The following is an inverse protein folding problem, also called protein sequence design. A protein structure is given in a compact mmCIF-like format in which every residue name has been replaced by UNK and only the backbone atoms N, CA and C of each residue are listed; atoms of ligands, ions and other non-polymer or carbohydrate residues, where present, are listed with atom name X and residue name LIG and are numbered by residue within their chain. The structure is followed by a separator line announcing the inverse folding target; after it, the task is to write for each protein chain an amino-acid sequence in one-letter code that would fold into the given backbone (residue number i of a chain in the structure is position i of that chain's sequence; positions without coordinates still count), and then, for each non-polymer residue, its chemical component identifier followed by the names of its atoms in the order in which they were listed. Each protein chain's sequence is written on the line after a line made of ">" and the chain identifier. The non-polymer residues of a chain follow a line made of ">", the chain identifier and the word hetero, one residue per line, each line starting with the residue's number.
data_IF_429553286625
#
_entry.id   IF_429553286625
#
_cell.length_a   1.000
_cell.length_b   1.000
_cell.length_c   1.000
_cell.angle_alpha   90.00
_cell.angle_beta   90.00
_cell.angle_gamma   90.00
#
_symmetry.space_group_name_H-M   'P 1'
#
loop_
_entity.id
_entity.type
_entity.pdbx_description
1 polymer ?
#
# COMPACT_ATOMS: atom_id res chain seq x y z
N UNK A 1 -12.62 -44.19 3.29
CA UNK A 1 -11.12 -43.74 2.63
C UNK A 1 -11.10 -42.72 2.04
N UNK A 2 -11.49 -41.64 2.09
CA UNK A 2 -11.21 -40.13 1.68
C UNK A 2 -10.04 -39.84 1.19
N UNK A 3 -9.62 -39.58 -0.19
CA UNK A 3 -8.43 -39.01 -0.54
C UNK A 3 -8.08 -37.50 -0.03
N UNK A 4 -7.36 -37.41 0.65
CA UNK A 4 -6.72 -35.97 1.06
C UNK A 4 -5.95 -35.69 0.06
N UNK A 5 -6.60 -34.74 -1.12
CA UNK A 5 -5.88 -34.26 -2.10
C UNK A 5 -4.87 -33.15 -1.39
N UNK A 6 -4.03 -33.36 -1.51
CA UNK A 6 -2.65 -32.75 -0.71
C UNK A 6 -2.21 -31.66 -1.78
N UNK A 7 -2.90 -30.18 -2.00
CA UNK A 7 -2.53 -29.80 -2.84
C UNK A 7 -0.95 -29.52 -2.74
N UNK A 8 -0.11 -29.40 -3.54
CA UNK A 8 1.47 -29.58 -3.52
C UNK A 8 1.51 -28.20 -2.78
N UNK A 9 2.39 -28.17 -1.74
CA UNK A 9 2.95 -27.11 -1.39
C UNK A 9 3.77 -26.42 -2.23
N UNK A 10 3.84 -25.31 -3.38
CA UNK A 10 4.54 -25.05 -4.06
C UNK A 10 5.64 -24.05 -3.12
N UNK A 11 6.83 -25.05 -3.28
CA UNK A 11 7.81 -24.32 -2.78
C UNK A 11 8.00 -23.49 -3.49
N UNK A 12 8.07 -22.15 -2.66
CA UNK A 12 8.73 -20.55 -3.32
C UNK A 12 9.85 -20.59 -2.94
N UNK A 13 11.01 -19.78 -4.21
CA UNK A 13 12.11 -19.84 -3.82
C UNK A 13 12.37 -18.75 -2.92
N UNK A 14 13.90 -18.76 -2.26
CA UNK A 14 14.22 -18.00 -1.72
C UNK A 14 14.34 -16.38 -1.80
N UNK A 15 15.00 -15.84 -2.71
CA UNK A 15 14.52 -15.12 -3.52
C UNK A 15 13.20 -14.52 -3.59
N UNK A 16 12.19 -14.69 -3.79
CA UNK A 16 10.39 -14.88 -3.67
C UNK A 16 10.19 -14.27 -2.63
N UNK A 17 10.46 -15.30 -1.38
CA UNK A 17 10.34 -15.18 0.06
C UNK A 17 11.04 -13.30 0.80
N UNK A 18 11.83 -13.71 0.16
CA UNK A 18 12.97 -12.14 0.19
C UNK A 18 12.33 -10.91 -0.22
N UNK A 19 12.00 -10.84 -1.65
CA UNK A 19 10.98 -10.02 -1.63
C UNK A 19 9.39 -9.68 -0.87
N UNK A 20 8.84 -10.75 -1.31
CA UNK A 20 7.69 -10.56 0.10
C UNK A 20 8.14 -10.09 1.35
N UNK A 21 9.00 -10.62 1.80
CA UNK A 21 9.40 -10.01 3.11
C UNK A 21 9.47 -8.33 2.82
N UNK A 22 10.66 -7.53 2.19
CA UNK A 22 10.85 -6.48 1.87
C UNK A 22 9.63 -5.82 1.63
N UNK A 23 8.59 -6.15 0.82
CA UNK A 23 7.58 -5.34 0.56
C UNK A 23 6.59 -5.73 2.11
N UNK A 24 6.43 -6.63 2.64
CA UNK A 24 5.94 -6.70 3.80
C UNK A 24 6.49 -5.06 4.78
N UNK A 25 8.05 -5.51 4.97
CA UNK A 25 8.68 -4.33 5.26
C UNK A 25 8.48 -3.13 5.78
N UNK A 26 8.06 -2.89 4.29
CA UNK A 26 7.49 -1.07 3.80
C UNK A 26 6.28 -1.31 4.15
N UNK A 27 5.61 -1.75 3.96
CA UNK A 27 3.86 -1.80 4.64
C UNK A 27 3.77 -1.96 6.14
N UNK A 28 4.54 -2.36 6.69
CA UNK A 28 5.19 -1.82 8.68
C UNK A 28 5.38 -0.75 8.78
N UNK A 29 6.72 -0.16 8.03
CA UNK A 29 7.33 1.03 8.03
C UNK A 29 6.04 2.29 7.86
N UNK A 30 5.24 2.01 6.59
CA UNK A 30 4.37 3.17 5.90
C UNK A 30 3.46 2.86 7.30
N UNK A 31 2.87 1.68 7.70
CA UNK A 31 1.96 1.72 8.93
C UNK A 31 1.86 2.11 9.76
N UNK A 32 3.34 2.40 10.91
CA UNK A 32 3.63 3.03 11.58
C UNK A 32 3.73 4.50 11.43
N UNK A 33 4.50 5.19 10.12
CA UNK A 33 4.73 6.48 9.71
C UNK A 33 2.91 7.20 10.02
N UNK A 34 1.94 6.13 9.11
CA UNK A 34 0.62 6.72 9.04
C UNK A 34 -0.04 6.96 10.31
N UNK A 35 0.04 5.74 11.07
CA UNK A 35 -0.76 5.50 12.72
C UNK A 35 0.29 6.92 13.67
N UNK A 36 1.52 7.45 13.59
CA UNK A 36 1.97 8.38 14.11
C UNK A 36 1.55 9.62 13.32
N UNK A 37 1.86 9.81 12.07
CA UNK A 37 1.12 11.16 11.67
C UNK A 37 -0.50 11.00 12.07
N UNK A 38 -1.28 10.05 11.81
CA UNK A 38 -2.84 10.64 12.44
C UNK A 38 -2.14 10.67 14.08
N UNK A 39 -1.91 10.23 14.67
CA UNK A 39 -1.82 11.04 16.32
C UNK A 39 -1.23 11.80 16.39
N UNK A 40 -0.12 12.61 15.64
CA UNK A 40 0.28 14.05 15.53
C UNK A 40 -0.53 14.82 14.89
N UNK A 41 -1.03 14.59 13.88
CA UNK A 41 -2.18 15.78 13.21
C UNK A 41 -3.48 15.37 14.39
N UNK A 42 -4.12 14.81 14.99
CA UNK A 42 -5.57 14.80 15.68
C UNK A 42 -4.16 15.92 16.98
N UNK A 43 -3.37 15.50 17.44
CA UNK A 43 -2.25 17.09 18.46
C UNK A 43 -1.91 17.76 18.06
N UNK A 44 -2.15 17.92 16.72
CA UNK A 44 -2.02 19.59 16.12
C UNK A 44 -3.24 20.07 15.78
N UNK A 45 -4.44 19.36 15.74
CA UNK A 45 -6.02 20.20 15.32
C UNK A 45 -6.16 20.25 16.82
N UNK A 46 -6.39 19.34 17.85
CA UNK A 46 -6.62 19.87 19.53
C UNK A 46 -5.78 19.97 20.32
N UNK A 47 -4.51 20.20 20.02
CA UNK A 47 -3.70 20.70 20.87
C UNK A 47 -2.81 22.04 20.64
N UNK A 48 -2.92 22.64 19.52
CA UNK A 48 -2.47 23.57 18.69
C UNK A 48 -1.11 22.92 18.29
N UNK A 49 -0.51 23.91 17.38
CA UNK A 49 0.66 23.49 16.16
C UNK A 49 2.13 23.83 17.04
N UNK A 50 2.16 24.50 17.87
CA UNK A 50 3.11 24.86 19.36
C UNK A 50 2.88 24.79 20.42
N UNK A 51 3.85 24.36 21.18
CA UNK A 51 3.87 24.27 22.73
C UNK A 51 3.26 23.20 23.46
N UNK A 52 2.85 22.38 22.43
CA UNK A 52 2.69 21.15 22.81
C UNK A 52 3.25 20.16 24.20
N UNK A 53 5.00 20.30 23.88
CA UNK A 53 6.06 20.43 24.62
C UNK A 53 6.36 20.90 25.59
N UNK A 54 6.13 22.11 25.85
CA UNK A 54 5.84 23.29 27.18
C UNK A 54 4.65 22.49 27.71
N UNK A 55 3.17 21.91 27.32
CA UNK A 55 2.43 21.69 28.20
C UNK A 55 2.32 20.42 28.44
N UNK A 56 3.09 19.28 27.88
CA UNK A 56 3.86 17.89 28.22
C UNK A 56 4.47 18.49 29.83
N UNK A 57 5.52 19.01 29.46
CA UNK A 57 6.39 19.37 30.40
C UNK A 57 5.72 20.50 31.92
N UNK A 58 4.56 21.05 31.81
CA UNK A 58 3.53 21.37 33.14
C UNK A 58 2.67 20.39 33.79
N UNK A 59 2.30 19.16 32.99
CA UNK A 59 1.88 18.27 33.73
C UNK A 59 2.63 17.52 35.30
N UNK A 60 1.62 16.90 35.74
CA UNK A 60 1.72 16.59 36.71
C UNK A 60 3.16 15.10 36.32
N UNK A 61 4.11 14.44 36.76
CA UNK A 61 4.41 13.37 37.01
C UNK A 61 3.71 12.25 36.63
N UNK A 62 2.83 12.13 37.58
CA UNK A 62 2.11 10.95 37.00
C UNK A 62 1.46 10.85 35.38
N UNK A 63 1.10 12.41 35.14
CA UNK A 63 0.65 12.46 33.75
C UNK A 63 1.89 12.04 32.52
N UNK A 64 2.64 12.49 33.07
CA UNK A 64 3.75 12.11 32.04
C UNK A 64 3.76 10.71 32.14
N UNK A 65 4.28 9.86 33.07
CA UNK A 65 4.78 8.60 32.98
C UNK A 65 3.47 8.30 32.34
N UNK A 66 1.87 7.82 32.41
CA UNK A 66 0.97 7.40 31.63
C UNK A 66 1.29 7.67 30.18
N UNK A 67 1.50 8.92 29.46
CA UNK A 67 1.46 8.89 28.50
C UNK A 67 2.53 8.17 27.87
N UNK A 68 4.17 8.65 28.24
CA UNK A 68 4.84 7.46 27.41
C UNK A 68 5.01 6.09 27.74
N UNK A 69 4.19 5.93 29.02
CA UNK A 69 3.93 4.32 29.22
C UNK A 69 3.00 3.91 28.61
N UNK A 70 1.90 4.87 28.04
CA UNK A 70 0.70 4.34 26.71
C UNK A 70 1.33 4.36 25.68
N UNK A 71 2.14 5.52 25.01
CA UNK A 71 3.40 5.23 23.69
C UNK A 71 3.99 4.22 23.57
N UNK A 72 4.45 3.70 24.57
CA UNK A 72 5.52 2.70 24.70
C UNK A 72 4.54 1.22 24.35
N UNK A 73 3.99 1.50 25.39
CA UNK A 73 2.32 0.01 25.36
C UNK A 73 2.31 -0.41 23.81
N UNK A 74 1.69 0.92 23.37
CA UNK A 74 0.40 1.16 22.02
C UNK A 74 1.79 0.59 21.05
N UNK A 75 2.96 1.34 20.67
CA UNK A 75 4.06 0.66 19.93
C UNK A 75 4.82 -0.58 20.02
N UNK A 76 4.72 -0.92 20.93
CA UNK A 76 4.89 -2.74 21.92
C UNK A 76 3.76 -3.48 21.04
N UNK A 77 2.57 -3.45 21.10
CA UNK A 77 0.92 -4.02 20.61
C UNK A 77 1.65 -3.38 19.48
N UNK A 78 1.55 -2.70 18.80
CA UNK A 78 1.53 -2.76 17.50
C UNK A 78 2.78 -3.12 16.65
N UNK A 79 4.13 -3.38 17.13
CA UNK A 79 4.77 -4.73 16.82
C UNK A 79 4.62 -5.78 16.99
N UNK A 80 3.75 -6.33 17.83
CA UNK A 80 3.33 -7.80 18.12
C UNK A 80 2.38 -8.08 17.66
N UNK A 81 1.27 -7.39 17.08
CA UNK A 81 0.42 -7.22 15.92
C UNK A 81 1.17 -7.54 14.22
N UNK A 82 1.96 -6.88 13.86
CA UNK A 82 2.68 -6.67 12.65
C UNK A 82 3.37 -7.83 12.76
N UNK A 83 4.05 -8.23 13.84
CA UNK A 83 4.95 -10.01 14.14
C UNK A 83 3.63 -10.85 13.49
N UNK A 84 2.65 -10.75 14.60
CA UNK A 84 1.53 -11.92 14.30
C UNK A 84 1.23 -12.13 12.61
N UNK A 85 0.89 -10.48 12.38
CA UNK A 85 0.68 -10.74 10.91
C UNK A 85 1.65 -11.47 9.68
N UNK A 86 3.07 -10.65 10.25
CA UNK A 86 3.66 -10.95 9.03
C UNK A 86 3.99 -12.70 8.18
N UNK A 87 3.45 -13.42 9.30
CA UNK A 87 3.30 -15.15 8.53
C UNK A 87 2.60 -14.96 7.74
N UNK A 88 0.98 -14.86 8.02
CA UNK A 88 -0.43 -14.92 7.28
C UNK A 88 -0.02 -13.84 5.95
N UNK A 89 0.20 -12.67 6.37
CA UNK A 89 0.52 -11.68 5.62
C UNK A 89 1.35 -11.77 4.10
N UNK A 90 2.54 -12.17 4.69
CA UNK A 90 4.10 -12.70 3.53
C UNK A 90 3.55 -13.82 3.03
N UNK A 91 3.12 -14.96 3.27
CA UNK A 91 2.23 -15.71 2.65
C UNK A 91 1.15 -15.59 1.83
N UNK A 92 0.04 -15.01 2.01
CA UNK A 92 -0.67 -13.83 1.39
C UNK A 92 -0.34 -13.41 -0.15
N UNK A 93 0.58 -12.49 0.33
CA UNK A 93 1.39 -11.60 -0.77
C UNK A 93 2.12 -12.08 -1.70
N UNK A 94 2.71 -13.33 -0.97
CA UNK A 94 3.82 -14.50 -2.00
C UNK A 94 2.38 -15.16 -2.95
N UNK A 95 1.37 -15.67 -2.36
CA UNK A 95 0.32 -16.18 -3.28
C UNK A 95 -0.17 -15.47 -4.44
N UNK A 96 -0.73 -13.70 -3.85
CA UNK A 96 -1.14 -13.07 -4.84
C UNK A 96 -0.05 -12.25 -5.97
N UNK A 97 1.53 -12.06 -5.72
CA UNK A 97 2.25 -11.92 -6.65
C UNK A 97 2.76 -12.86 -7.54
N UNK A 98 2.57 -14.23 -7.24
CA UNK A 98 3.29 -15.50 -7.53
C UNK A 98 2.39 -16.26 -8.01
N UNK A 99 0.97 -16.52 -7.73
CA UNK A 99 -0.11 -17.79 -8.71
C UNK A 99 -0.17 -16.43 -10.14
N UNK A 100 0.78 -17.40 -10.75
CA UNK A 100 0.08 -17.43 -12.17
C UNK A 100 -1.00 -18.06 -12.49
N UNK A 101 -1.90 -17.56 -13.15
CA UNK A 101 -3.16 -18.27 -13.89
C UNK A 101 -3.16 -18.82 -14.76
N UNK A 102 -3.30 -19.87 -15.43
CA UNK A 102 -2.73 -20.43 -16.41
C UNK A 102 -3.95 -20.02 -17.70
N UNK A 103 -3.06 -19.71 -18.52
CA UNK A 103 -3.68 -19.71 -20.16
C UNK A 103 -4.51 -20.20 -20.91
N UNK A 104 -5.53 -20.54 -21.64
CA UNK A 104 -6.09 -21.44 -22.24
C UNK A 104 -5.28 -21.41 -23.88
N UNK A 105 -4.45 -22.44 -24.20
CA UNK A 105 -3.36 -22.45 -25.14
C UNK A 105 -3.91 -22.12 -26.26
N UNK A 106 -5.39 -22.46 -26.73
CA UNK A 106 -5.87 -21.22 -28.10
C UNK A 106 -5.44 -20.14 -27.87
N UNK A 107 -5.76 -18.94 -27.02
CA UNK A 107 -4.83 -17.75 -27.52
C UNK A 107 -3.57 -17.45 -27.30
N UNK A 108 -2.79 -18.08 -26.92
CA UNK A 108 -1.24 -18.11 -26.80
C UNK A 108 -0.66 -17.70 -28.10
N UNK A 109 -1.01 -17.72 -29.01
CA UNK A 109 -0.21 -17.97 -30.13
C UNK A 109 -0.52 -16.75 -31.03
N UNK A 110 -1.27 -15.80 -31.39
CA UNK A 110 -1.67 -14.90 -32.09
C UNK A 110 -0.59 -13.91 -31.48
N UNK A 111 0.33 -13.18 -32.48
CA UNK A 111 1.41 -12.32 -32.48
C UNK A 111 0.20 -10.94 -32.07
N UNK A 112 -0.30 -10.76 -32.73
CA UNK A 112 -1.31 -9.08 -33.27
C UNK A 112 -2.10 -9.42 -31.53
N UNK A 113 -2.96 -10.50 -31.30
CA UNK A 113 -3.41 -10.38 -29.96
C UNK A 113 -2.45 -9.81 -28.68
N UNK A 114 -1.06 -10.18 -28.37
CA UNK A 114 0.08 -9.96 -27.89
C UNK A 114 0.00 -8.15 -27.92
N UNK A 115 0.31 -7.74 -29.05
CA UNK A 115 0.55 -6.06 -29.44
C UNK A 115 -0.83 -5.24 -28.49
N UNK A 116 -1.92 -5.89 -29.01
CA UNK A 116 -3.44 -4.96 -28.63
C UNK A 116 -3.33 -5.16 -26.85
N UNK A 117 -2.79 -6.43 -26.25
CA UNK A 117 -2.91 -6.85 -24.40
C UNK A 117 -1.57 -5.83 -24.41
N UNK A 118 -0.62 -5.75 -24.79
CA UNK A 118 0.53 -4.75 -24.48
C UNK A 118 0.05 -3.25 -24.51
N UNK A 119 -0.21 -3.05 -25.28
CA UNK A 119 -0.60 -1.10 -25.83
C UNK A 119 -1.55 -1.14 -24.67
N UNK A 120 -2.67 -2.27 -24.19
CA UNK A 120 -3.74 -1.44 -23.53
C UNK A 120 -2.90 -1.79 -21.43
N UNK A 121 -2.14 -2.75 -21.66
CA UNK A 121 -1.50 -2.50 -20.53
C UNK A 121 -0.59 -1.45 -20.06
N UNK A 122 -0.38 -0.35 -20.80
CA UNK A 122 0.77 0.42 -20.99
C UNK A 122 -0.42 1.53 -20.86
N UNK A 123 -1.08 1.40 -21.17
CA UNK A 123 -2.38 2.68 -20.90
C UNK A 123 -2.75 2.48 -19.72
N UNK A 124 -3.03 1.47 -19.03
CA UNK A 124 -3.58 1.21 -17.93
C UNK A 124 -2.36 1.31 -16.66
N UNK A 125 -1.10 1.72 -16.64
CA UNK A 125 -0.08 1.91 -16.09
C UNK A 125 -0.23 3.20 -16.10
N UNK A 126 0.16 3.82 -17.22
CA UNK A 126 0.23 5.03 -17.45
C UNK A 126 -1.05 6.02 -16.48
N UNK A 127 -2.47 5.55 -16.41
CA UNK A 127 -3.23 6.04 -15.49
C UNK A 127 -2.67 5.87 -14.28
N UNK A 128 -2.57 4.80 -13.79
CA UNK A 128 -2.14 4.52 -12.55
C UNK A 128 -1.02 5.18 -11.85
N UNK A 129 -0.03 5.77 -12.52
CA UNK A 129 0.86 6.44 -12.41
C UNK A 129 0.79 7.52 -11.99
N UNK A 130 -0.52 8.34 -13.20
CA UNK A 130 -1.03 9.84 -13.01
C UNK A 130 -1.91 9.71 -11.89
N UNK A 131 -2.57 8.98 -11.46
CA UNK A 131 -3.78 8.81 -10.34
C UNK A 131 -2.58 9.35 -8.76
N UNK A 132 -1.40 8.27 -8.76
CA UNK A 132 -0.67 8.36 -8.13
C UNK A 132 0.12 9.84 -7.81
N UNK A 133 0.89 10.07 -8.92
CA UNK A 133 2.01 11.74 -9.06
C UNK A 133 0.81 12.87 -8.99
N UNK A 134 -0.17 12.78 -9.59
CA UNK A 134 -0.98 13.65 -9.54
C UNK A 134 -1.49 14.86 -8.09
N UNK A 135 -2.08 13.73 -7.14
CA UNK A 135 -1.94 14.59 -5.94
C UNK A 135 -0.56 14.96 -5.39
N UNK A 136 0.28 14.29 -5.88
CA UNK A 136 1.69 14.78 -5.20
C UNK A 136 2.47 16.19 -6.15
N UNK A 137 2.20 16.15 -6.93
CA UNK A 137 2.10 17.37 -8.12
C UNK A 137 1.50 18.53 -7.53
N UNK A 138 0.16 18.71 -7.61
CA UNK A 138 -0.62 19.48 -7.00
C UNK A 138 -0.84 19.78 -5.61
N UNK A 139 0.17 19.29 -4.78
CA UNK A 139 0.42 19.60 -3.59
C UNK A 139 1.88 20.35 -3.49
N UNK A 140 2.81 19.93 -4.31
CA UNK A 140 4.02 20.86 -4.53
C UNK A 140 4.07 22.13 -5.87
N UNK A 141 3.52 22.30 -6.78
CA UNK A 141 2.89 22.90 -7.71
C UNK A 141 2.06 24.56 -6.67
N UNK A 142 1.17 24.32 -5.85
CA UNK A 142 -0.13 25.04 -5.17
C UNK A 142 -0.60 25.64 -5.82
N UNK A 143 -1.88 23.98 -5.72
CA UNK A 143 -2.83 24.22 -6.72
C UNK A 143 -3.73 25.89 -6.60
N UNK A 144 -3.45 26.09 -7.63
CA UNK A 144 -4.01 27.73 -7.39
C UNK A 144 -5.18 28.59 -7.35
N UNK A 145 -4.71 29.68 -5.99
CA UNK A 145 -5.33 30.78 -5.71
C UNK A 145 -6.66 30.80 -5.04
N UNK A 146 -7.76 29.06 -4.83
CA UNK A 146 -9.08 29.74 -4.41
C UNK A 146 -8.74 28.21 -3.49
N UNK A 147 -7.92 27.63 -3.49
CA UNK A 147 -8.47 26.39 -1.32
C UNK A 147 -7.66 26.61 -0.70
N UNK A 148 -8.25 27.76 -0.07
CA UNK A 148 -7.82 28.13 1.42
C UNK A 148 -8.08 27.04 2.09
N UNK A 149 -8.71 25.57 2.19
CA UNK A 149 -9.09 24.68 3.17
C UNK A 149 -7.51 23.27 3.24
N UNK A 150 -6.83 23.07 2.07
CA UNK A 150 -5.68 22.53 2.17
C UNK A 150 -4.76 22.81 2.44
N UNK A 151 -4.07 23.78 1.86
CA UNK A 151 -2.80 24.02 2.57
C UNK A 151 -2.60 24.99 3.50
N UNK A 152 -3.79 25.39 4.21
CA UNK A 152 -4.05 25.63 5.54
C UNK A 152 -3.84 24.18 6.61
N UNK A 153 -4.38 23.27 6.29
CA UNK A 153 -4.39 22.21 7.07
C UNK A 153 -2.89 21.86 6.98
N UNK A 154 -2.07 21.86 5.72
CA UNK A 154 -0.68 21.46 5.15
C UNK A 154 0.10 22.01 6.48
N UNK A 155 -0.14 23.69 6.84
CA UNK A 155 0.56 24.37 7.77
C UNK A 155 1.25 24.12 8.94
N UNK A 156 0.80 22.81 8.93
CA UNK A 156 1.11 22.23 10.29
C UNK A 156 2.08 20.74 10.09
N UNK A 157 3.19 20.34 10.94
CA UNK A 157 4.15 19.35 10.63
C UNK A 157 3.39 17.81 10.65
N UNK A 158 2.00 17.73 11.72
CA UNK A 158 1.22 16.52 11.76
C UNK A 158 0.93 15.90 10.08
N UNK A 159 0.19 16.88 9.79
CA UNK A 159 -0.68 16.68 8.11
C UNK A 159 0.40 16.32 6.90
N UNK A 160 1.97 16.67 6.88
CA UNK A 160 3.16 16.45 6.62
C UNK A 160 3.74 14.99 6.49
N UNK A 161 3.29 14.81 7.47
CA UNK A 161 3.67 13.12 8.35
C UNK A 161 2.79 12.34 7.97
N UNK A 162 1.70 12.40 7.89
CA UNK A 162 0.72 11.80 7.84
C UNK A 162 0.56 11.58 6.30
N UNK A 163 0.80 12.75 5.15
CA UNK A 163 0.77 12.68 3.87
C UNK A 163 1.68 11.80 3.39
N UNK A 164 3.34 11.70 4.30
CA UNK A 164 4.31 10.80 3.83
C UNK A 164 3.64 9.39 3.89
N UNK A 165 3.31 8.79 5.01
CA UNK A 165 3.03 7.68 5.75
C UNK A 165 1.82 7.44 4.19
N UNK A 166 0.69 8.18 4.13
CA UNK A 166 -0.62 7.70 3.11
C UNK A 166 0.24 7.63 1.30
N UNK A 167 1.26 8.56 1.23
CA UNK A 167 1.86 8.52 -0.01
C UNK A 167 2.87 7.21 -0.32
N UNK A 168 3.67 6.74 1.02
CA UNK A 168 4.14 5.38 1.08
C UNK A 168 3.43 4.38 0.61
N UNK A 169 2.40 4.25 1.20
CA UNK A 169 1.28 3.51 1.14
C UNK A 169 0.97 3.16 -0.47
N UNK A 170 0.53 4.56 -0.99
CA UNK A 170 0.17 4.64 -2.47
C UNK A 170 1.33 3.86 -3.43
N UNK A 171 2.35 4.65 -2.88
CA UNK A 171 3.50 4.23 -3.90
C UNK A 171 3.67 2.99 -3.90
N UNK A 172 3.46 1.89 -2.39
CA UNK A 172 3.67 0.40 -1.97
C UNK A 172 2.63 -0.31 -2.99
N UNK A 173 1.53 -0.17 -3.38
CA UNK A 173 0.06 -0.10 -3.74
C UNK A 173 0.01 -0.42 -4.97
N UNK A 174 0.39 0.80 -5.59
CA UNK A 174 0.84 1.15 -7.35
C UNK A 174 1.84 -0.27 -7.55
N UNK A 175 2.80 0.11 -6.28
CA UNK A 175 4.15 -1.28 -7.48
C UNK A 175 3.77 -2.63 -7.16
N UNK A 176 2.75 -2.84 -6.21
CA UNK A 176 2.29 -3.96 -6.03
C UNK A 176 1.50 -4.35 -7.17
N UNK A 177 0.63 -3.23 -7.56
CA UNK A 177 -0.77 -3.92 -8.66
C UNK A 177 0.04 -3.96 -9.64
N UNK A 178 1.63 -3.12 -9.87
CA UNK A 178 1.97 -3.05 -11.30
C UNK A 178 2.48 -4.26 -11.35
N UNK A 179 3.01 -4.67 -10.32
CA UNK A 179 3.76 -6.40 -10.55
C UNK A 179 2.66 -7.51 -10.45
N UNK A 180 1.28 -7.55 -10.03
CA UNK A 180 0.55 -8.06 -10.33
C UNK A 180 -0.19 -8.19 -11.59
N UNK A 181 -0.89 -6.79 -12.56
CA UNK A 181 -0.91 -6.47 -13.49
C UNK A 181 0.48 -6.76 -14.73
N UNK A 182 1.74 -7.46 -14.51
CA UNK A 182 2.35 -7.30 -15.25
C UNK A 182 2.26 -9.03 -15.68
N UNK A 183 2.30 -9.46 -14.62
CA UNK A 183 2.36 -11.31 -14.26
C UNK A 183 0.78 -11.63 -14.80
N UNK A 184 -0.33 -11.14 -14.59
CA UNK A 184 -1.52 -11.62 -14.53
C UNK A 184 -2.37 -10.99 -15.83
N UNK A 185 -1.71 -9.34 -16.26
CA UNK A 185 -2.86 -8.59 -16.81
C UNK A 185 -2.93 -9.26 -18.52
N UNK A 186 -1.90 -10.13 -18.92
CA UNK A 186 -2.23 -11.19 -20.07
C UNK A 186 -3.36 -11.97 -20.26
N UNK A 187 -3.56 -12.48 -18.96
CA UNK A 187 -4.92 -13.48 -18.89
C UNK A 187 -6.13 -12.16 -18.47
N UNK A 188 -5.99 -11.58 -18.00
CA UNK A 188 -7.15 -10.81 -17.51
C UNK A 188 -7.80 -10.03 -19.16
N UNK A 189 -6.57 -9.49 -19.98
CA UNK A 189 -7.27 -9.00 -21.38
C UNK A 189 -7.60 -10.43 -21.68
N UNK A 190 -6.95 -11.17 -22.24
CA UNK A 190 -7.62 -12.17 -23.20
C UNK A 190 -9.03 -13.04 -22.39
N UNK A 191 -9.03 -13.06 -21.30
CA UNK A 191 -10.44 -13.29 -20.70
C UNK A 191 -11.27 -12.46 -21.36
N UNK A 192 -11.38 -11.09 -20.92
CA UNK A 192 -12.51 -10.20 -21.51
C UNK A 192 -12.88 -10.43 -22.96
N UNK A 193 -11.32 -10.37 -23.66
CA UNK A 193 -11.89 -10.78 -25.49
C UNK A 193 -12.73 -11.69 -26.18
N UNK A 194 -11.71 -13.02 -24.86
CA UNK A 194 -13.01 -14.31 -25.36
C UNK A 194 -14.08 -14.33 -24.68
N UNK A 195 -14.83 -13.41 -23.80
CA UNK A 195 -15.78 -12.74 -23.68
C UNK A 195 -16.37 -12.77 -24.40
N UNK A 196 -15.90 -10.97 -24.90
CA UNK A 196 -16.44 -10.42 -25.85
C UNK A 196 -17.05 -11.31 -27.43
N UNK A 197 -15.97 -12.45 -27.83
CA UNK A 197 -16.24 -13.73 -28.84
C UNK A 197 -17.09 -14.95 -29.05
N UNK A 198 -17.32 -14.62 -27.45
CA UNK A 198 -18.56 -15.60 -27.14
C UNK A 198 -20.22 -15.36 -26.97
N UNK A 199 -20.06 -14.14 -27.32
CA UNK A 199 -21.66 -13.39 -27.13
C UNK A 199 -21.85 -13.38 -29.19
N UNK A 200 -20.88 -12.86 -29.89
CA UNK A 200 -21.40 -13.07 -31.59
C UNK A 200 -21.40 -14.68 -31.60
#
# INVERSE_FOLDING_TARGET
>A
MESESSTPIKEYNKTQRIVSGIFYALIVIASLVSIGGVVWTFADIFLGTTGKFEMFLALNLGYKIAIIGGLLAGLFFLLVFFYGLFKKTSKSLMVFIYKKRELEERYQNRRGVKIVVGGLLISLIVIIVGFVLGPIWDLITGASEDSESIFTFLGSMGPWVLLVGVGTFLVIGASLFMIYFWKNGYYLILRLLGGLEKEE
#
